data_IF_044042692335
#
_entry.id   IF_044042692335
#
_cell.length_a   1.000
_cell.length_b   1.000
_cell.length_c   1.000
_cell.angle_alpha   90.00
_cell.angle_beta   90.00
_cell.angle_gamma   90.00
#
_symmetry.space_group_name_H-M   'P 1'
#
loop_
_entity.id
_entity.type
_entity.pdbx_description
1 polymer ?
#
# COMPACT_ATOMS: atom_id res chain seq x y z
N UNK A 1 -24.65 -9.98 -7.10
CA UNK A 1 -23.63 -10.61 -6.28
C UNK A 1 -23.65 -10.12 -4.82
N UNK A 2 -23.80 -10.56 -4.00
CA UNK A 2 -23.76 -10.45 -2.34
C UNK A 2 -22.52 -10.09 -2.15
N UNK A 3 -22.05 -9.40 -1.21
CA UNK A 3 -20.90 -9.33 -0.34
C UNK A 3 -21.32 -10.27 0.46
N UNK A 4 -19.71 -10.97 1.37
CA UNK A 4 -20.25 -11.12 2.44
C UNK A 4 -19.60 -10.92 3.82
N UNK A 5 -20.13 -11.35 4.53
CA UNK A 5 -20.51 -10.49 5.78
C UNK A 5 -19.57 -9.74 6.38
N UNK A 6 -17.89 -10.04 6.42
CA UNK A 6 -16.85 -9.80 6.93
C UNK A 6 -16.37 -8.41 5.91
N UNK A 7 -16.92 -8.55 4.69
CA UNK A 7 -16.51 -7.40 4.11
C UNK A 7 -17.76 -6.10 4.17
N UNK A 8 -19.08 -6.78 4.38
CA UNK A 8 -20.35 -5.84 4.21
C UNK A 8 -19.50 -5.17 6.01
N UNK A 9 -19.62 -5.90 7.04
CA UNK A 9 -18.78 -5.01 8.48
C UNK A 9 -17.85 -4.17 8.13
N UNK A 10 -16.73 -4.75 7.29
CA UNK A 10 -15.65 -3.60 6.94
C UNK A 10 -16.16 -2.49 6.70
N UNK A 11 -17.22 -2.31 5.81
CA UNK A 11 -17.63 -1.11 4.91
C UNK A 11 -18.14 -0.43 5.86
N UNK A 12 -18.98 -0.64 6.60
CA UNK A 12 -19.92 -0.10 7.45
C UNK A 12 -19.00 0.43 8.72
N UNK A 13 -17.99 -0.05 8.79
CA UNK A 13 -16.77 0.40 10.00
C UNK A 13 -16.41 1.47 9.26
N UNK A 14 -15.75 1.53 7.80
CA UNK A 14 -15.52 2.78 7.38
C UNK A 14 -16.30 3.89 6.67
N UNK A 15 -17.88 3.47 6.76
CA UNK A 15 -18.79 4.37 6.93
C UNK A 15 -18.74 5.36 7.64
N UNK A 16 -18.53 3.97 9.53
CA UNK A 16 -19.02 4.93 10.97
C UNK A 16 -17.78 6.11 11.20
N UNK A 17 -16.73 6.06 10.55
CA UNK A 17 -15.68 6.87 10.74
C UNK A 17 -15.44 7.75 10.62
N UNK A 18 -16.67 8.45 9.46
CA UNK A 18 -16.89 9.38 8.85
C UNK A 18 -16.64 10.57 7.97
N UNK A 19 -15.46 9.85 7.49
CA UNK A 19 -14.50 10.12 6.27
C UNK A 19 -14.70 11.03 5.74
N UNK A 20 -14.16 11.98 5.13
CA UNK A 20 -14.69 12.65 3.73
C UNK A 20 -14.00 11.54 2.46
N UNK A 21 -15.11 12.32 1.92
CA UNK A 21 -15.34 10.93 0.53
C UNK A 21 -13.68 11.49 -0.55
N UNK A 22 -13.20 10.67 -0.75
CA UNK A 22 -11.57 10.25 -1.55
C UNK A 22 -11.77 11.28 -2.66
N UNK A 23 -12.61 11.59 -3.56
CA UNK A 23 -12.88 12.37 -4.44
C UNK A 23 -13.46 13.71 -3.96
N UNK A 24 -13.41 14.15 -2.69
CA UNK A 24 -13.65 15.14 -2.36
C UNK A 24 -12.18 15.92 -1.59
N UNK A 25 -11.56 15.02 -1.09
CA UNK A 25 -9.85 15.09 -0.50
C UNK A 25 -8.89 15.56 -1.50
N UNK A 26 -8.70 16.63 -0.02
CA UNK A 26 -7.21 16.66 -0.61
C UNK A 26 -6.26 15.98 -1.21
N UNK A 27 -4.95 15.76 -2.34
CA UNK A 27 -4.29 14.74 -2.54
C UNK A 27 -3.28 14.47 -1.20
N UNK A 28 -2.93 15.26 -0.01
CA UNK A 28 -2.52 14.99 1.12
C UNK A 28 -4.03 14.62 2.12
N UNK A 29 -4.97 14.90 2.24
CA UNK A 29 -6.00 14.20 3.48
C UNK A 29 -6.08 12.72 2.47
N UNK A 30 -6.12 12.28 0.97
CA UNK A 30 -6.01 11.30 0.91
C UNK A 30 -4.79 10.51 1.25
N UNK A 31 -4.02 10.83 1.01
CA UNK A 31 -2.44 10.02 1.44
C UNK A 31 -2.77 9.68 2.86
N UNK A 32 -3.06 10.83 3.63
CA UNK A 32 -2.98 10.39 4.83
C UNK A 32 -3.73 9.25 5.56
N UNK A 33 -5.44 9.58 4.60
CA UNK A 33 -6.50 8.48 5.30
C UNK A 33 -5.77 7.24 4.53
N UNK A 34 -4.94 6.68 3.30
CA UNK A 34 -4.63 5.44 2.70
C UNK A 34 -3.63 5.15 3.46
N UNK A 35 -2.61 5.54 4.48
CA UNK A 35 -1.56 5.12 5.31
C UNK A 35 -2.24 4.95 6.60
N UNK A 36 -3.35 5.30 7.21
CA UNK A 36 -4.18 5.29 8.49
C UNK A 36 -4.82 3.50 8.14
N UNK A 37 -5.18 3.10 6.69
CA UNK A 37 -6.19 2.15 6.29
C UNK A 37 -4.79 1.23 6.27
N UNK A 38 -3.98 1.46 6.11
CA UNK A 38 -2.66 0.03 5.80
C UNK A 38 -2.08 -0.17 6.77
N UNK A 39 -2.57 0.36 7.84
CA UNK A 39 -2.01 0.02 9.01
C UNK A 39 -2.50 -1.35 10.05
N UNK A 40 -4.39 -0.75 9.64
CA UNK A 40 -5.14 -2.36 9.65
C UNK A 40 -4.19 -3.82 8.70
N UNK A 41 -3.43 -3.55 7.82
CA UNK A 41 -3.19 -4.80 7.19
C UNK A 41 -1.93 -5.48 8.22
N UNK A 42 -1.86 -4.75 9.35
CA UNK A 42 -0.97 -5.41 10.32
C UNK A 42 0.72 -5.69 9.79
N UNK A 43 1.93 -6.33 10.23
CA UNK A 43 3.04 -6.09 10.10
C UNK A 43 3.40 -6.58 9.20
N UNK A 44 4.66 -6.50 8.49
CA UNK A 44 4.69 -6.76 7.05
C UNK A 44 5.47 -8.34 7.59
N UNK A 45 5.52 -9.14 6.54
CA UNK A 45 6.22 -9.95 7.16
C UNK A 45 7.86 -9.90 7.46
N UNK A 46 8.36 -10.98 7.70
CA UNK A 46 9.62 -10.75 8.01
C UNK A 46 10.30 -11.14 6.65
N UNK A 47 11.68 -10.65 6.59
CA UNK A 47 12.73 -10.97 5.21
C UNK A 47 14.10 -11.24 5.83
N UNK A 48 14.86 -11.77 5.02
CA UNK A 48 15.94 -12.39 5.39
C UNK A 48 16.51 -10.87 4.79
N UNK A 49 16.21 -9.79 4.32
CA UNK A 49 16.70 -8.65 3.68
C UNK A 49 15.89 -7.82 3.30
N UNK A 50 15.89 -6.52 3.20
CA UNK A 50 15.27 -5.57 2.69
C UNK A 50 16.29 -3.96 2.48
N UNK A 51 16.20 -3.89 1.18
CA UNK A 51 16.82 -2.82 0.34
C UNK A 51 15.97 -1.79 -0.29
N UNK A 52 16.54 -0.73 -0.17
CA UNK A 52 16.36 0.14 -1.15
C UNK A 52 17.16 0.88 -2.05
N UNK A 53 16.66 0.90 -3.12
CA UNK A 53 17.60 1.72 -4.08
C UNK A 53 16.90 2.87 -4.99
N UNK A 54 17.49 3.51 -5.02
CA UNK A 54 16.81 4.63 -6.34
C UNK A 54 17.83 4.56 -7.81
N UNK A 55 16.83 4.82 -8.64
CA UNK A 55 17.31 4.65 -9.91
C UNK A 55 16.97 5.92 -10.32
N UNK A 56 18.17 6.90 -11.32
CA UNK A 56 17.77 7.98 -11.95
C UNK A 56 16.96 8.16 -12.82
N UNK A 57 16.39 8.79 -13.70
CA UNK A 57 15.33 8.89 -14.58
C UNK A 57 15.15 10.55 -15.49
N UNK A 58 15.47 10.40 -16.58
CA UNK A 58 14.93 11.69 -16.67
C UNK A 58 14.30 12.42 -16.18
N UNK A 59 13.46 12.15 -15.79
CA UNK A 59 12.61 13.30 -15.09
C UNK A 59 12.34 13.30 -13.54
N UNK A 60 13.63 12.69 -12.88
CA UNK A 60 14.11 12.41 -11.49
C UNK A 60 14.15 10.95 -11.18
N UNK A 61 13.92 10.72 -9.99
CA UNK A 61 14.27 9.43 -9.14
C UNK A 61 13.38 8.64 -9.05
N UNK A 62 13.39 6.91 -8.69
CA UNK A 62 12.17 6.45 -8.76
C UNK A 62 13.20 5.74 -7.51
N UNK A 63 12.19 5.22 -6.31
CA UNK A 63 12.36 4.32 -5.10
C UNK A 63 12.02 3.35 -5.32
N UNK A 64 12.69 2.18 -5.38
CA UNK A 64 12.67 0.76 -5.18
C UNK A 64 12.99 -0.12 -3.97
N UNK A 65 12.32 -1.15 -3.78
CA UNK A 65 12.76 -1.90 -2.75
C UNK A 65 12.53 -2.74 -3.16
N UNK A 66 13.57 -3.39 -2.32
CA UNK A 66 13.97 -5.05 -2.68
C UNK A 66 13.62 -6.14 -1.22
N UNK A 67 12.80 -6.84 -1.28
CA UNK A 67 12.70 -7.56 -0.49
C UNK A 67 13.39 -9.59 -0.57
N UNK A 68 13.67 -9.57 0.17
CA UNK A 68 14.69 -11.01 -0.29
C UNK A 68 13.41 -11.76 0.59
N UNK A 69 13.24 -13.14 0.12
CA UNK A 69 12.49 -13.92 1.29
C UNK A 69 13.33 -14.67 2.37
N UNK A 70 12.96 -14.86 3.84
CA UNK A 70 13.85 -16.32 4.22
C UNK A 70 14.48 -17.30 3.55
N UNK A 71 13.00 -17.87 3.36
CA UNK A 71 13.14 -18.89 2.09
C UNK A 71 14.23 -18.67 0.63
N UNK A 72 15.00 -19.46 -0.01
CA UNK A 72 15.61 -19.40 -1.01
C UNK A 72 14.39 -18.80 -2.16
N UNK A 73 14.78 -17.71 -3.12
CA UNK A 73 13.67 -17.40 -3.43
C UNK A 73 13.69 -18.40 -5.03
N UNK A 74 12.62 -18.47 -5.55
CA UNK A 74 12.48 -19.50 -6.83
C UNK A 74 12.66 -18.42 -7.67
N UNK A 75 12.09 -17.52 -7.99
CA UNK A 75 12.02 -16.14 -9.07
C UNK A 75 12.33 -14.81 -8.43
N UNK A 76 11.81 -13.93 -9.30
CA UNK A 76 11.71 -12.46 -8.83
C UNK A 76 10.46 -11.92 -9.63
N UNK A 77 9.78 -11.36 -8.58
CA UNK A 77 8.28 -10.63 -8.96
C UNK A 77 8.92 -8.92 -8.66
N UNK A 78 8.19 -8.60 -10.04
CA UNK A 78 8.19 -7.24 -9.92
C UNK A 78 6.69 -6.79 -9.52
N UNK A 79 6.72 -5.73 -8.42
CA UNK A 79 5.59 -5.05 -8.55
C UNK A 79 5.51 -3.09 -8.66
N UNK A 80 4.89 -3.33 -9.14
CA UNK A 80 4.05 -1.57 -9.35
C UNK A 80 2.97 -1.32 -8.59
N UNK A 81 2.55 -0.81 -7.27
CA UNK A 81 1.33 -0.40 -6.58
C UNK A 81 0.67 0.65 -7.23
N UNK A 82 -0.66 0.08 -6.80
CA UNK A 82 -2.01 0.93 -7.27
C UNK A 82 -1.46 2.63 -6.78
N UNK A 83 -2.32 3.43 -7.15
CA UNK A 83 -3.13 4.58 -6.63
C UNK A 83 -3.65 5.91 -7.46
N UNK A 84 -3.88 5.78 -8.70
CA UNK A 84 -4.13 6.57 -9.71
C UNK A 84 -2.75 7.82 -10.16
N UNK A 85 -1.60 7.54 -9.73
CA UNK A 85 -0.79 8.22 -10.14
C UNK A 85 -0.51 9.35 -8.54
N UNK A 86 -1.62 9.22 -8.05
CA UNK A 86 -1.87 10.26 -6.24
C UNK A 86 -1.92 9.59 -4.80
N UNK A 87 -2.01 8.44 -4.65
CA UNK A 87 -2.00 7.93 -3.89
C UNK A 87 -1.06 6.53 -4.07
N UNK A 88 -0.75 5.86 -2.46
CA UNK A 88 0.23 4.83 -2.18
C UNK A 88 2.17 5.56 -2.09
N UNK A 89 2.29 4.79 -1.53
CA UNK A 89 4.01 4.46 -1.28
C UNK A 89 4.45 3.22 -0.99
N UNK A 90 5.55 2.97 -1.19
CA UNK A 90 6.23 1.60 -1.08
C UNK A 90 5.79 1.42 0.21
N UNK A 91 5.81 1.97 1.33
CA UNK A 91 5.57 1.43 2.52
C UNK A 91 4.03 0.77 2.98
N UNK A 92 3.14 1.41 2.50
CA UNK A 92 2.12 0.95 2.61
C UNK A 92 1.57 -0.36 1.48
N UNK A 93 2.62 -1.27 1.18
CA UNK A 93 2.69 -1.82 0.46
C UNK A 93 3.77 -3.02 0.63
N UNK A 94 4.06 -2.71 1.75
CA UNK A 94 5.27 -4.18 2.32
C UNK A 94 4.46 -5.33 2.84
N UNK A 95 2.68 -5.05 2.96
CA UNK A 95 2.24 -6.57 3.15
C UNK A 95 1.33 -7.56 2.14
N UNK A 96 1.80 -6.41 0.81
CA UNK A 96 0.82 -7.34 -0.22
C UNK A 96 1.99 -8.83 -0.70
#
# INVERSE_FOLDING_TARGET
MALDSTTVRFLEQLAEGGGKPLHESTPDEARAFLSELAELAGPAPAMQRVEERTIDRPDGQALLRILVPIKNPIGVLVYYHGGGWVLGSIDEYDTV
#
